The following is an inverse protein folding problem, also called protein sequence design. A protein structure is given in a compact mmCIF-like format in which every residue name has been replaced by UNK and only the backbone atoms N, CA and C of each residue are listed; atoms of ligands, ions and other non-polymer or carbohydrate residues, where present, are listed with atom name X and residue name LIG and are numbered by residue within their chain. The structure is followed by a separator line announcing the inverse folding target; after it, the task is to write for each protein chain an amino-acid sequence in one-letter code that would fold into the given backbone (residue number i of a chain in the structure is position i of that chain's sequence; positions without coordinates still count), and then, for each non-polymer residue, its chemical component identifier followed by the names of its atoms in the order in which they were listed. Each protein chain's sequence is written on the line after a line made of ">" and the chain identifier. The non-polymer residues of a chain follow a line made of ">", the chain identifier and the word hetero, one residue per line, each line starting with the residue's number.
data_IF_469812252273
#
_entry.id   IF_469812252273
#
_cell.length_a   1.000
_cell.length_b   1.000
_cell.length_c   1.000
_cell.angle_alpha   90.00
_cell.angle_beta   90.00
_cell.angle_gamma   90.00
#
_symmetry.space_group_name_H-M   'P 1'
#
loop_
_entity.id
_entity.type
_entity.pdbx_description
1 polymer ?
#
# COMPACT_ATOMS: atom_id res chain seq x y z
N UNK A 1 110.43 71.53 4.50
CA UNK A 1 109.66 71.06 3.40
C UNK A 1 108.30 69.81 4.25
N UNK A 2 107.25 70.34 4.21
CA UNK A 2 105.91 69.90 4.27
C UNK A 2 105.92 68.09 4.86
N UNK A 3 105.99 68.29 6.15
CA UNK A 3 105.77 67.00 6.50
C UNK A 3 104.72 66.86 7.93
N UNK A 4 104.97 68.28 9.00
CA UNK A 4 103.91 67.94 10.07
C UNK A 4 102.97 68.23 10.11
N UNK A 5 102.26 69.17 8.66
CA UNK A 5 100.87 69.38 8.44
C UNK A 5 100.05 68.62 7.98
N UNK A 6 100.48 67.27 7.63
CA UNK A 6 99.93 66.49 7.14
C UNK A 6 99.27 64.96 8.00
N UNK A 7 100.27 65.19 8.74
CA UNK A 7 100.09 64.37 9.43
C UNK A 7 99.28 64.50 10.47
N UNK A 8 98.63 65.67 11.01
CA UNK A 8 97.32 66.59 11.82
C UNK A 8 96.07 66.50 11.47
N UNK A 9 95.92 66.28 10.01
CA UNK A 9 94.52 66.32 9.41
C UNK A 9 94.42 65.03 9.08
N UNK A 10 95.05 63.42 8.49
CA UNK A 10 94.49 62.44 8.86
C UNK A 10 94.07 62.12 10.20
N UNK A 11 94.95 61.97 11.11
CA UNK A 11 94.37 61.92 12.60
C UNK A 11 93.19 62.17 12.65
N UNK A 12 92.62 63.56 12.26
CA UNK A 12 91.18 63.93 12.01
C UNK A 12 90.29 63.78 11.76
N UNK A 13 90.21 63.33 10.63
CA UNK A 13 89.86 62.39 9.16
C UNK A 13 89.22 60.90 9.75
N UNK A 14 90.18 60.17 10.74
CA UNK A 14 90.33 59.02 11.28
C UNK A 14 89.44 59.28 12.67
N UNK A 15 89.71 60.74 13.35
CA UNK A 15 88.86 60.44 14.53
C UNK A 15 87.13 60.84 14.12
N UNK A 16 86.99 61.52 13.35
CA UNK A 16 85.67 61.66 12.13
C UNK A 16 85.34 60.49 11.81
N UNK A 17 85.77 59.39 11.15
CA UNK A 17 85.02 58.47 10.58
C UNK A 17 84.40 57.50 11.74
N UNK A 18 85.58 57.41 12.78
CA UNK A 18 84.86 56.56 13.91
C UNK A 18 84.09 57.06 14.66
N UNK A 19 83.64 58.51 14.55
CA UNK A 19 82.54 59.05 15.26
C UNK A 19 81.04 59.18 14.43
N UNK A 20 81.30 58.52 13.20
CA UNK A 20 80.27 58.67 12.23
C UNK A 20 79.82 57.17 12.12
N UNK A 21 80.45 56.14 12.50
CA UNK A 21 80.23 54.55 11.98
C UNK A 21 79.29 53.95 13.84
N UNK A 22 79.68 55.09 15.04
CA UNK A 22 78.65 54.27 16.08
C UNK A 22 77.85 54.69 16.00
N UNK A 23 76.59 55.44 15.50
CA UNK A 23 75.25 55.78 15.16
C UNK A 23 75.04 54.45 14.47
N UNK A 24 75.59 54.14 13.67
CA UNK A 24 75.26 53.12 12.84
C UNK A 24 75.33 51.48 13.54
N UNK A 25 75.60 51.19 14.65
CA UNK A 25 75.82 50.28 15.03
C UNK A 25 75.27 50.25 16.56
N UNK A 26 75.12 51.70 17.02
CA UNK A 26 74.13 51.74 18.00
C UNK A 26 72.39 50.84 17.37
N UNK A 27 72.10 51.50 16.15
CA UNK A 27 71.19 51.40 15.23
C UNK A 27 70.92 49.94 14.54
N UNK A 28 72.16 49.64 14.12
CA UNK A 28 71.88 48.10 13.98
C UNK A 28 71.52 47.17 15.60
N UNK A 29 72.44 47.58 16.70
CA UNK A 29 71.95 46.57 17.67
C UNK A 29 70.67 46.88 18.13
N UNK A 30 69.90 48.28 18.12
CA UNK A 30 68.71 48.85 18.36
C UNK A 30 67.38 47.59 17.08
N UNK A 31 67.65 47.76 15.78
CA UNK A 31 66.54 47.01 14.78
C UNK A 31 66.98 45.03 15.33
N UNK A 32 68.42 44.50 15.49
CA UNK A 32 68.60 43.23 16.11
C UNK A 32 67.44 43.04 17.77
N UNK A 33 67.78 43.86 18.70
CA UNK A 33 67.28 43.96 20.24
C UNK A 33 65.07 44.02 19.70
N UNK A 34 64.68 44.63 18.88
CA UNK A 34 63.37 45.36 18.77
C UNK A 34 62.92 44.32 17.29
N UNK A 35 63.89 43.48 16.40
CA UNK A 35 63.65 42.69 15.89
C UNK A 35 62.94 40.97 16.41
N UNK A 36 63.21 40.95 17.85
CA UNK A 36 62.64 39.85 18.69
C UNK A 36 61.00 39.70 18.70
N UNK A 37 60.53 40.55 17.92
CA UNK A 37 58.79 40.88 17.92
C UNK A 37 58.72 40.56 16.50
N UNK A 38 59.08 40.60 15.32
CA UNK A 38 58.81 39.87 14.18
C UNK A 38 58.60 38.78 13.99
N UNK A 39 56.81 38.21 14.54
CA UNK A 39 56.61 37.05 14.04
C UNK A 39 56.74 36.81 12.68
N UNK A 40 57.81 36.06 12.20
CA UNK A 40 57.06 35.81 10.69
C UNK A 40 56.29 34.60 11.03
N UNK A 41 55.32 35.23 10.38
CA UNK A 41 53.39 34.18 10.43
C UNK A 41 54.67 32.83 10.00
N UNK A 42 54.54 32.33 10.89
CA UNK A 42 54.30 30.33 11.01
C UNK A 42 52.79 30.79 10.92
N UNK A 43 52.40 30.79 9.20
CA UNK A 43 51.17 30.23 8.86
C UNK A 43 50.89 28.72 9.54
N UNK A 44 50.36 28.60 10.76
CA UNK A 44 50.07 27.28 10.75
C UNK A 44 48.58 27.40 10.14
N UNK A 45 49.27 26.20 9.46
CA UNK A 45 48.38 25.56 8.67
C UNK A 45 47.05 25.49 8.98
N UNK A 46 46.22 25.93 8.43
CA UNK A 46 44.97 26.05 9.59
C UNK A 46 44.74 24.44 9.30
N UNK A 47 44.29 23.49 10.30
CA UNK A 47 44.10 22.36 10.01
C UNK A 47 42.70 22.76 9.45
N UNK A 48 42.63 22.74 7.65
CA UNK A 48 41.17 22.70 7.03
C UNK A 48 40.61 21.68 7.65
N UNK A 49 39.17 22.07 8.41
CA UNK A 49 38.66 21.02 8.99
C UNK A 49 38.32 19.61 7.82
N UNK A 50 38.57 18.13 8.67
CA UNK A 50 38.97 17.14 8.46
C UNK A 50 37.62 16.78 7.62
N UNK A 51 36.65 17.41 8.30
CA UNK A 51 35.10 17.21 7.70
C UNK A 51 34.99 17.91 6.61
N UNK A 52 35.48 18.82 6.35
CA UNK A 52 35.09 19.91 5.27
C UNK A 52 35.60 18.63 3.68
N UNK A 53 36.60 18.29 3.76
CA UNK A 53 37.54 17.17 2.79
C UNK A 53 35.88 15.81 2.65
N UNK A 54 35.53 15.65 3.64
CA UNK A 54 34.56 14.25 3.79
C UNK A 54 33.34 14.73 2.50
N UNK A 55 33.05 15.51 2.63
CA UNK A 55 32.01 16.40 1.61
C UNK A 55 32.11 16.89 0.67
N UNK A 56 33.52 17.91 0.28
CA UNK A 56 33.98 18.15 -1.09
C UNK A 56 34.79 16.96 -1.87
N UNK A 57 34.27 16.31 -2.45
CA UNK A 57 35.20 15.37 -3.00
C UNK A 57 36.76 15.99 -3.78
N UNK A 58 37.24 16.54 -3.38
CA UNK A 58 38.35 17.28 -3.53
C UNK A 58 39.55 16.18 -4.07
N UNK A 59 39.93 16.32 -5.08
CA UNK A 59 41.52 15.15 -5.16
C UNK A 59 42.40 14.98 -4.44
N UNK A 60 42.33 13.95 -4.02
CA UNK A 60 43.09 13.13 -2.66
C UNK A 60 45.41 13.37 -3.76
N UNK A 61 45.52 14.58 -3.80
CA UNK A 61 47.32 14.51 -4.23
C UNK A 61 47.81 13.32 -3.86
N UNK A 62 47.74 13.03 -2.75
CA UNK A 62 48.91 11.87 -1.95
C UNK A 62 48.53 10.79 -2.37
N UNK A 63 47.51 10.39 -2.74
CA UNK A 63 46.62 8.87 -3.43
C UNK A 63 46.84 8.93 -4.77
N UNK A 64 46.90 10.81 -5.26
CA UNK A 64 46.94 10.08 -7.17
C UNK A 64 48.46 10.23 -7.14
N UNK A 65 49.30 10.51 -6.63
CA UNK A 65 50.75 10.68 -6.32
C UNK A 65 51.20 9.03 -6.39
N UNK A 66 50.36 8.30 -5.48
CA UNK A 66 50.94 6.59 -5.19
C UNK A 66 50.20 6.08 -6.34
N UNK A 67 49.45 6.64 -7.37
CA UNK A 67 49.02 6.11 -8.39
C UNK A 67 49.61 5.86 -9.41
N UNK A 68 50.99 7.07 -9.68
CA UNK A 68 51.86 6.83 -10.59
C UNK A 68 52.80 5.70 -10.45
N UNK A 69 53.00 5.24 -9.43
CA UNK A 69 53.86 4.40 -9.32
C UNK A 69 53.90 2.91 -9.62
N UNK A 70 54.69 1.39 -9.24
CA UNK A 70 54.01 0.53 -9.22
C UNK A 70 53.65 -0.13 -8.02
N UNK A 71 52.14 -0.98 -8.21
CA UNK A 71 51.67 -1.13 -7.53
C UNK A 71 50.89 -2.40 -7.26
N UNK A 72 50.88 -3.15 -6.78
CA UNK A 72 50.01 -4.64 -6.64
C UNK A 72 48.70 -4.55 -6.49
N UNK A 73 47.45 -5.01 -7.22
CA UNK A 73 46.57 -4.75 -7.22
C UNK A 73 45.65 -5.98 -7.72
N UNK A 74 44.61 -5.99 -7.49
CA UNK A 74 43.74 -7.27 -7.85
C UNK A 74 42.64 -6.49 -9.05
N UNK A 75 42.17 -7.82 -9.74
CA UNK A 75 41.08 -7.48 -10.58
C UNK A 75 39.86 -8.83 -9.93
N UNK A 76 39.15 -8.15 -10.00
CA UNK A 76 37.85 -9.54 -9.24
C UNK A 76 36.57 -9.62 -10.70
N UNK A 77 36.05 -10.66 -11.30
CA UNK A 77 35.27 -10.82 -12.27
C UNK A 77 34.36 -12.18 -11.96
N UNK A 78 33.06 -12.27 -11.47
CA UNK A 78 32.60 -12.55 -10.48
C UNK A 78 33.30 -13.52 -9.47
N UNK A 79 33.80 -15.07 -9.52
CA UNK A 79 34.77 -15.91 -8.34
C UNK A 79 35.86 -15.37 -8.90
N UNK A 80 36.63 -15.39 -9.99
CA UNK A 80 37.72 -15.20 -10.80
C UNK A 80 38.48 -13.36 -9.95
N UNK A 81 39.58 -13.79 -9.30
CA UNK A 81 40.66 -12.94 -8.70
C UNK A 81 41.80 -12.86 -9.28
N UNK A 82 42.31 -12.18 -9.86
CA UNK A 82 43.63 -12.08 -10.79
C UNK A 82 44.32 -10.76 -10.07
N UNK A 83 45.89 -11.17 -9.53
CA UNK A 83 46.32 -9.95 -8.93
C UNK A 83 47.41 -9.49 -9.94
N UNK A 84 47.48 -8.23 -10.15
CA UNK A 84 48.55 -7.51 -10.90
C UNK A 84 49.30 -6.55 -10.42
N UNK A 85 50.49 -6.69 -11.03
CA UNK A 85 51.65 -5.69 -10.55
C UNK A 85 51.50 -4.56 -11.99
N UNK A 86 51.19 -2.87 -12.05
CA UNK A 86 51.02 -2.13 -12.96
C UNK A 86 51.58 -0.90 -12.55
N UNK A 87 52.16 -0.04 -13.67
CA UNK A 87 52.62 1.51 -13.48
C UNK A 87 51.33 2.13 -14.05
N UNK A 88 49.89 1.93 -14.89
CA UNK A 88 49.43 2.31 -15.05
C UNK A 88 48.07 2.99 -14.42
N UNK A 89 48.05 4.08 -14.29
CA UNK A 89 47.06 4.70 -13.87
C UNK A 89 45.25 4.64 -14.27
N UNK A 90 45.17 4.38 -15.21
CA UNK A 90 44.04 4.75 -15.82
C UNK A 90 43.54 2.84 -15.66
N UNK A 91 41.93 2.91 -15.40
CA UNK A 91 41.46 1.31 -14.84
C UNK A 91 41.19 0.82 -16.15
N UNK A 92 40.81 1.68 -17.64
CA UNK A 92 40.46 1.04 -18.45
C UNK A 92 42.53 0.52 -19.91
N UNK A 93 43.38 1.15 -19.29
CA UNK A 93 44.20 0.68 -19.75
C UNK A 93 44.65 -0.75 -19.03
N UNK A 94 44.47 -0.62 -17.84
CA UNK A 94 44.87 -1.86 -16.82
C UNK A 94 44.26 -2.83 -17.30
N UNK A 95 42.99 -3.04 -17.36
CA UNK A 95 41.89 -3.78 -18.12
C UNK A 95 41.91 -3.92 -19.52
N UNK A 96 42.62 -3.70 -20.35
CA UNK A 96 43.08 -3.67 -21.47
C UNK A 96 44.54 -4.39 -21.70
N UNK A 97 45.31 -4.19 -21.27
CA UNK A 97 46.70 -4.49 -21.15
C UNK A 97 46.81 -6.00 -20.17
N UNK A 98 45.60 -6.59 -19.60
CA UNK A 98 45.60 -7.59 -19.23
C UNK A 98 44.90 -8.48 -19.42
N UNK A 99 44.18 -8.23 -20.75
CA UNK A 99 43.17 -8.87 -21.64
C UNK A 99 41.79 -8.82 -21.34
N UNK A 100 41.08 -7.92 -20.14
CA UNK A 100 39.62 -7.90 -20.28
C UNK A 100 39.00 -7.26 -20.59
N UNK A 101 38.41 -7.87 -21.19
CA UNK A 101 37.25 -7.39 -22.42
C UNK A 101 36.53 -7.22 -22.11
N UNK A 102 35.81 -5.50 -21.77
CA UNK A 102 34.19 -4.65 -21.39
C UNK A 102 33.22 -5.36 -22.51
N UNK A 103 32.26 -5.83 -21.78
CA UNK A 103 30.82 -6.03 -22.86
C UNK A 103 29.75 -4.98 -22.23
N UNK A 104 28.70 -4.66 -23.09
CA UNK A 104 28.00 -3.28 -22.87
C UNK A 104 27.38 -3.36 -21.35
N UNK A 105 26.95 -4.59 -20.84
CA UNK A 105 26.24 -4.45 -19.48
C UNK A 105 27.66 -4.81 -18.64
N UNK A 106 28.96 -4.70 -18.67
CA UNK A 106 29.82 -5.04 -17.40
C UNK A 106 29.84 -3.41 -16.93
N UNK A 107 29.79 -3.08 -15.65
CA UNK A 107 30.10 -2.36 -14.84
C UNK A 107 31.16 -2.33 -14.08
N UNK A 108 32.53 -1.31 -14.18
CA UNK A 108 33.45 -1.59 -13.30
C UNK A 108 33.57 -0.79 -12.13
N UNK A 109 33.66 -1.47 -11.07
CA UNK A 109 34.10 -0.48 -9.51
C UNK A 109 35.56 -0.51 -9.00
N UNK A 110 36.12 0.83 -8.55
CA UNK A 110 37.26 0.66 -8.26
C UNK A 110 36.66 1.13 -6.45
N UNK A 111 37.78 0.07 -6.22
CA UNK A 111 37.26 0.75 -4.07
C UNK A 111 37.99 1.49 -3.97
N UNK A 112 38.66 2.40 -4.54
CA UNK A 112 39.29 3.83 -4.37
C UNK A 112 39.61 4.97 -4.97
N UNK A 113 39.62 5.92 -5.30
CA UNK A 113 39.54 6.86 -6.24
C UNK A 113 40.60 7.05 -7.53
N UNK A 114 41.63 6.54 -6.93
CA UNK A 114 42.87 6.07 -7.80
C UNK A 114 43.43 4.99 -7.51
N UNK A 115 43.70 4.43 -8.48
CA UNK A 115 44.42 2.84 -8.76
C UNK A 115 45.73 2.90 -7.76
N UNK A 116 45.84 2.60 -6.92
CA UNK A 116 46.99 2.32 -5.61
C UNK A 116 46.85 0.70 -5.15
N UNK A 117 47.94 1.04 -4.58
CA UNK A 117 48.83 -0.89 -3.86
C UNK A 117 47.49 -0.81 -3.05
N UNK A 118 47.18 -2.33 -3.70
CA UNK A 118 46.03 -3.07 -2.57
C UNK A 118 44.60 -2.46 -3.25
N UNK A 119 44.52 -1.95 -4.53
CA UNK A 119 43.20 -1.50 -4.94
C UNK A 119 42.45 -2.72 -6.00
N UNK A 120 41.42 -2.77 -5.71
CA UNK A 120 40.48 -3.91 -5.99
C UNK A 120 39.61 -2.91 -7.38
N UNK A 121 39.97 -3.94 -8.71
CA UNK A 121 39.02 -3.53 -9.58
C UNK A 121 37.94 -4.71 -9.76
N UNK A 122 36.63 -4.40 -9.91
CA UNK A 122 35.79 -5.17 -9.52
C UNK A 122 34.90 -4.86 -11.24
N UNK A 123 34.83 -6.39 -11.86
CA UNK A 123 33.55 -6.28 -12.94
C UNK A 123 32.60 -7.06 -12.86
N UNK A 124 31.41 -6.31 -12.52
CA UNK A 124 29.98 -6.86 -12.70
C UNK A 124 29.34 -6.74 -14.15
N UNK A 125 28.82 -8.38 -13.98
CA UNK A 125 27.99 -8.19 -15.16
C UNK A 125 26.51 -8.24 -15.25
N UNK A 126 26.51 -6.94 -15.40
CA UNK A 126 24.58 -6.79 -15.49
C UNK A 126 23.65 -7.48 -16.00
N UNK A 127 22.39 -7.96 -16.05
CA UNK A 127 21.53 -8.41 -17.34
C UNK A 127 20.37 -8.40 -16.77
N UNK A 128 19.54 -7.56 -17.59
CA UNK A 128 17.95 -8.00 -17.21
C UNK A 128 16.58 -8.63 -18.02
N UNK A 129 16.17 -9.25 -17.59
CA UNK A 129 15.41 -10.06 -17.99
C UNK A 129 13.85 -10.22 -17.53
N UNK A 130 13.10 -10.43 -18.27
CA UNK A 130 11.45 -10.55 -17.78
C UNK A 130 11.05 -11.77 -17.57
N UNK A 131 10.62 -12.17 -16.10
CA UNK A 131 10.06 -13.38 -15.10
C UNK A 131 8.39 -13.06 -15.29
N UNK A 132 7.18 -13.92 -15.82
CA UNK A 132 6.10 -13.69 -15.96
C UNK A 132 5.88 -14.56 -14.60
N UNK A 133 4.57 -14.28 -14.01
CA UNK A 133 4.33 -14.91 -12.76
C UNK A 133 2.50 -15.13 -12.66
N UNK A 134 2.28 -16.53 -12.99
CA UNK A 134 0.82 -16.33 -12.55
C UNK A 134 0.32 -16.59 -11.67
N UNK A 135 -0.77 -16.28 -10.81
CA UNK A 135 -1.21 -15.87 -9.58
C UNK A 135 -2.73 -16.34 -9.38
N UNK A 136 -3.39 -16.94 -8.65
CA UNK A 136 -4.99 -17.35 -8.45
C UNK A 136 -5.41 -15.43 -7.54
N UNK A 137 -6.52 -14.97 -8.22
CA UNK A 137 -7.34 -14.23 -7.13
C UNK A 137 -8.20 -14.61 -6.76
N UNK A 138 -8.69 -14.85 -5.15
CA UNK A 138 -10.10 -15.35 -4.31
C UNK A 138 -10.71 -14.40 -5.31
N UNK A 139 -11.95 -15.55 -4.96
CA UNK A 139 -13.74 -14.85 -4.79
C UNK A 139 -13.65 -14.25 -3.61
N UNK A 140 -14.78 -13.61 -3.73
CA UNK A 140 -15.64 -13.09 -2.16
C UNK A 140 -16.97 -13.97 -2.23
N UNK A 141 -17.24 -14.55 -1.29
CA UNK A 141 -18.53 -14.85 -0.81
C UNK A 141 -19.66 -13.73 -0.56
N UNK A 142 -20.48 -14.35 -0.92
CA UNK A 142 -21.87 -12.60 -0.58
C UNK A 142 -22.80 -13.66 -0.54
N UNK A 143 -23.21 -13.70 0.86
CA UNK A 143 -25.08 -14.03 1.78
C UNK A 143 -25.87 -13.27 1.30
N UNK A 144 -27.32 -13.75 0.27
CA UNK A 144 -28.27 -13.49 0.75
C UNK A 144 -29.69 -14.04 1.55
N UNK A 145 -30.58 -13.23 2.23
CA UNK A 145 -31.45 -13.69 2.63
C UNK A 145 -32.76 -14.63 1.63
N UNK A 146 -33.64 -15.15 2.02
CA UNK A 146 -34.44 -15.87 1.21
C UNK A 146 -35.33 -16.33 2.25
N UNK A 147 -36.64 -15.50 1.68
CA UNK A 147 -37.60 -15.82 2.84
C UNK A 147 -38.66 -16.67 2.70
N UNK A 148 -37.77 -17.73 1.49
CA UNK A 148 -38.91 -18.98 0.72
C UNK A 148 -38.04 -20.33 1.31
N UNK A 149 -36.46 -20.26 2.03
CA UNK A 149 -35.92 -21.03 2.57
C UNK A 149 -36.27 -21.39 4.13
N UNK A 150 -36.20 -22.32 4.35
CA UNK A 150 -36.33 -22.37 6.06
C UNK A 150 -34.99 -21.65 6.61
N UNK A 151 -35.29 -21.20 8.32
CA UNK A 151 -34.21 -21.32 8.78
C UNK A 151 -33.17 -22.30 9.06
N UNK A 152 -31.73 -21.97 8.72
CA UNK A 152 -31.01 -22.90 9.06
C UNK A 152 -30.74 -23.70 7.42
N UNK A 153 -31.62 -23.90 6.56
CA UNK A 153 -31.09 -24.20 5.21
C UNK A 153 -30.53 -23.01 4.28
N UNK A 154 -29.72 -23.36 3.53
CA UNK A 154 -28.29 -22.36 2.65
C UNK A 154 -28.63 -23.55 0.95
N UNK A 155 -28.75 -22.72 0.42
CA UNK A 155 -28.55 -22.99 -1.04
C UNK A 155 -27.39 -22.02 -2.01
N UNK A 156 -26.90 -22.40 -2.42
CA UNK A 156 -25.75 -21.46 -3.27
C UNK A 156 -25.81 -21.89 -4.85
N UNK A 157 -26.67 -20.68 -4.73
CA UNK A 157 -27.56 -19.61 -6.39
C UNK A 157 -26.22 -19.52 -7.39
N UNK A 158 -24.90 -19.71 -7.08
CA UNK A 158 -23.76 -19.14 -7.78
C UNK A 158 -22.30 -19.53 -7.31
N UNK A 159 -21.96 -20.72 -7.81
CA UNK A 159 -20.75 -20.67 -7.31
C UNK A 159 -19.72 -19.74 -7.62
N UNK A 160 -18.58 -19.77 -6.80
CA UNK A 160 -17.50 -18.63 -6.99
C UNK A 160 -16.60 -19.54 -7.68
N UNK A 161 -15.83 -18.24 -8.62
CA UNK A 161 -15.05 -18.99 -9.64
C UNK A 161 -13.63 -18.20 -9.20
N UNK A 162 -12.05 -18.92 -8.83
CA UNK A 162 -11.19 -17.50 -8.45
C UNK A 162 -10.76 -17.37 -9.98
N UNK A 163 -10.47 -15.54 -9.81
CA UNK A 163 -10.10 -15.03 -11.07
C UNK A 163 -8.60 -15.38 -11.27
N UNK A 164 -7.60 -14.83 -11.92
CA UNK A 164 -6.05 -15.28 -12.71
C UNK A 164 -5.75 -13.95 -13.08
N UNK A 165 -4.55 -13.48 -12.42
CA UNK A 165 -3.85 -12.39 -12.93
C UNK A 165 -2.45 -12.75 -12.97
N UNK A 166 -1.16 -12.35 -14.30
CA UNK A 166 -0.22 -12.44 -15.08
C UNK A 166 0.12 -11.22 -14.15
N UNK A 167 1.78 -11.58 -13.58
CA UNK A 167 2.40 -10.10 -13.30
C UNK A 167 3.90 -10.17 -13.70
N UNK A 168 4.28 -9.20 -14.46
CA UNK A 168 5.57 -9.56 -15.12
C UNK A 168 6.55 -8.54 -14.33
N UNK A 169 7.44 -9.19 -14.17
CA UNK A 169 8.63 -8.63 -13.30
C UNK A 169 9.75 -8.37 -14.14
N UNK A 170 10.25 -7.63 -14.00
CA UNK A 170 11.75 -6.85 -14.72
C UNK A 170 12.81 -7.90 -14.00
N UNK A 171 13.25 -8.62 -13.82
CA UNK A 171 14.76 -9.07 -13.08
C UNK A 171 15.88 -8.81 -13.49
N UNK A 172 16.70 -7.91 -12.85
CA UNK A 172 18.29 -7.64 -12.73
C UNK A 172 18.62 -8.24 -12.19
N UNK A 173 20.06 -8.79 -12.55
CA UNK A 173 20.80 -9.91 -12.34
C UNK A 173 21.71 -9.05 -11.94
N UNK A 174 23.32 -9.23 -11.09
CA UNK A 174 24.85 -9.13 -11.00
C UNK A 174 25.67 -10.04 -10.56
N UNK A 175 26.12 -10.45 -12.24
CA UNK A 175 27.00 -11.99 -12.14
C UNK A 175 26.33 -13.05 -11.80
N UNK A 176 25.28 -12.94 -12.39
CA UNK A 176 24.01 -14.18 -12.02
C UNK A 176 23.40 -14.18 -10.49
N UNK A 177 23.53 -13.30 -9.74
CA UNK A 177 22.77 -13.24 -9.06
C UNK A 177 21.43 -12.18 -8.33
N UNK A 178 20.23 -12.27 -8.09
CA UNK A 178 19.24 -12.23 -8.58
C UNK A 178 19.49 -10.51 -7.26
N UNK A 179 20.14 -9.57 -7.69
CA UNK A 179 20.03 -8.18 -6.80
C UNK A 179 18.48 -6.99 -6.65
N UNK A 180 17.82 -7.31 -8.18
CA UNK A 180 16.29 -6.54 -7.91
C UNK A 180 15.80 -7.24 -8.87
N UNK A 181 14.24 -7.43 -8.21
CA UNK A 181 13.02 -7.37 -8.98
C UNK A 181 11.88 -6.21 -8.84
N UNK A 182 11.38 -5.78 -9.83
CA UNK A 182 10.18 -4.49 -10.15
C UNK A 182 9.41 -5.41 -10.96
N UNK A 183 8.23 -5.18 -10.40
CA UNK A 183 6.79 -5.38 -10.99
C UNK A 183 6.59 -4.39 -12.19
N UNK A 184 6.41 -4.94 -13.29
CA UNK A 184 6.49 -3.65 -14.26
C UNK A 184 5.25 -3.63 -15.36
N UNK A 185 4.33 -5.11 -14.63
CA UNK A 185 2.74 -4.93 -15.79
C UNK A 185 2.10 -5.88 -14.45
N UNK A 186 1.27 -5.77 -14.77
CA UNK A 186 0.36 -6.43 -14.06
C UNK A 186 -0.98 -6.60 -14.97
N UNK A 187 -1.66 -7.90 -15.13
CA UNK A 187 -2.91 -8.15 -16.19
C UNK A 187 -3.96 -9.40 -15.73
N UNK A 188 -5.18 -8.64 -15.10
CA UNK A 188 -6.16 -9.36 -15.05
C UNK A 188 -6.15 -10.42 -15.67
N UNK A 189 -6.28 -11.48 -16.51
CA UNK A 189 -6.76 -12.72 -17.54
C UNK A 189 -8.25 -13.59 -17.43
N UNK A 190 -8.55 -13.52 -15.48
CA UNK A 190 -9.97 -13.62 -16.02
C UNK A 190 -9.89 -13.22 -14.38
N UNK A 191 -11.74 -12.13 -14.75
CA UNK A 191 -11.83 -11.62 -13.12
C UNK A 191 -12.60 -13.24 -12.25
N UNK A 192 -12.20 -12.76 -11.15
CA UNK A 192 -13.22 -13.83 -10.09
C UNK A 192 -14.77 -13.53 -9.98
N UNK A 193 -15.37 -14.56 -9.97
CA UNK A 193 -16.44 -14.51 -9.81
C UNK A 193 -16.93 -14.57 -8.45
N UNK A 194 -18.08 -13.81 -7.90
CA UNK A 194 -18.63 -14.30 -6.53
C UNK A 194 -19.35 -15.33 -6.51
N UNK A 195 -19.00 -15.90 -5.26
CA UNK A 195 -20.01 -16.88 -4.80
C UNK A 195 -21.56 -15.98 -4.32
N UNK A 196 -22.54 -16.60 -4.14
CA UNK A 196 -23.78 -16.61 -3.77
C UNK A 196 -24.50 -17.30 -3.13
N UNK A 197 -24.63 -17.23 -2.01
CA UNK A 197 -25.10 -18.30 -0.96
C UNK A 197 -26.75 -17.42 -0.70
N UNK A 198 -27.86 -18.28 -0.75
CA UNK A 198 -28.87 -18.01 -0.26
C UNK A 198 -28.92 -18.27 1.19
N UNK A 199 -29.42 -17.85 2.23
CA UNK A 199 -29.72 -17.99 3.72
C UNK A 199 -31.25 -18.40 3.71
N UNK A 200 -31.98 -19.53 4.49
CA UNK A 200 -32.96 -19.24 4.84
C UNK A 200 -33.36 -18.97 5.77
N UNK A 201 -34.74 -17.59 6.12
CA UNK A 201 -34.55 -16.98 6.61
C UNK A 201 -36.66 -17.13 7.36
N UNK A 202 -37.30 -18.15 6.75
CA UNK A 202 -38.38 -18.83 6.12
C UNK A 202 -38.73 -19.50 8.32
N UNK A 203 -39.64 -19.40 9.35
CA UNK A 203 -40.10 -20.02 9.95
C UNK A 203 -41.12 -21.12 9.62
N UNK A 204 -41.82 -20.95 8.77
CA UNK A 204 -42.78 -22.06 8.03
C UNK A 204 -42.85 -22.50 6.56
N UNK A 205 -42.94 -23.75 6.39
CA UNK A 205 -43.18 -24.42 5.22
C UNK A 205 -44.62 -24.46 4.83
N UNK A 206 -44.62 -24.48 3.37
CA UNK A 206 -45.61 -25.31 2.63
C UNK A 206 -46.01 -26.40 2.52
N UNK A 207 -45.06 -27.35 3.12
CA UNK A 207 -45.66 -28.62 3.23
C UNK A 207 -46.18 -29.16 4.43
N UNK A 208 -47.68 -29.77 3.65
CA UNK A 208 -48.86 -30.24 4.13
C UNK A 208 -49.43 -29.31 4.17
N UNK A 209 -49.38 -27.68 3.42
CA UNK A 209 -50.74 -27.40 3.34
C UNK A 209 -51.02 -27.45 1.95
N UNK A 210 -52.69 -27.48 1.64
CA UNK A 210 -53.31 -27.59 0.51
C UNK A 210 -53.17 -26.36 -0.35
N UNK A 211 -52.63 -26.47 -1.54
CA UNK A 211 -52.48 -24.86 -1.85
C UNK A 211 -53.96 -24.70 -3.28
N UNK A 212 -54.17 -23.27 -3.13
CA UNK A 212 -55.48 -22.89 -3.77
C UNK A 212 -54.60 -21.77 -4.73
N UNK A 213 -54.09 -21.14 -4.72
CA UNK A 213 -53.52 -20.00 -5.48
C UNK A 213 -54.84 -18.94 -4.77
N UNK A 214 -54.56 -17.86 -6.11
CA UNK A 214 -55.39 -16.75 -6.23
C UNK A 214 -57.16 -17.35 -6.33
N UNK A 215 -57.93 -17.75 -5.34
CA UNK A 215 -58.98 -18.88 -5.51
C UNK A 215 -60.26 -18.00 -3.94
N UNK A 216 -60.70 -16.79 -4.44
CA UNK A 216 -61.69 -16.53 -3.86
C UNK A 216 -62.68 -17.06 -3.52
N UNK A 217 -63.12 -18.00 -4.95
CA UNK A 217 -64.36 -18.65 -4.50
C UNK A 217 -64.41 -19.44 -3.71
N UNK A 218 -63.22 -20.06 -3.71
CA UNK A 218 -63.51 -21.42 -2.67
C UNK A 218 -63.10 -20.40 -1.01
N UNK A 219 -62.22 -19.60 -0.83
CA UNK A 219 -62.13 -18.93 0.96
C UNK A 219 -63.16 -18.18 0.45
N UNK A 220 -64.09 -17.42 0.29
CA UNK A 220 -65.47 -17.09 0.04
C UNK A 220 -66.65 -18.84 0.49
N UNK A 221 -66.79 -19.35 0.09
CA UNK A 221 -67.19 -20.38 0.67
C UNK A 221 -66.70 -21.10 1.88
N UNK A 222 -65.47 -20.98 2.24
CA UNK A 222 -64.90 -21.32 3.49
C UNK A 222 -65.63 -20.38 4.62
N UNK A 223 -65.76 -19.30 4.82
CA UNK A 223 -66.16 -18.31 4.98
C UNK A 223 -67.72 -17.86 5.27
N UNK A 224 -68.23 -18.36 4.24
CA UNK A 224 -69.89 -18.78 3.73
C UNK A 224 -70.38 -19.61 4.74
N UNK A 225 -69.79 -20.80 4.88
CA UNK A 225 -70.00 -22.19 5.91
C UNK A 225 -69.69 -22.19 6.84
N UNK A 226 -68.50 -20.84 7.46
CA UNK A 226 -68.51 -20.47 8.82
C UNK A 226 -69.22 -20.18 9.52
N UNK A 227 -69.27 -20.12 11.66
CA UNK A 227 -70.35 -19.58 12.00
C UNK A 227 -70.28 -18.22 12.22
N UNK A 228 -70.17 -17.04 11.23
CA UNK A 228 -70.18 -15.92 11.37
C UNK A 228 -71.66 -14.90 10.76
N UNK A 229 -71.53 -13.87 11.73
CA UNK A 229 -72.27 -13.07 11.33
C UNK A 229 -72.08 -12.25 9.69
N UNK A 230 -73.38 -12.08 9.00
CA UNK A 230 -73.55 -11.06 7.70
C UNK A 230 -72.05 -10.24 7.87
N UNK A 231 -72.23 -9.35 8.85
CA UNK A 231 -71.35 -8.33 8.55
C UNK A 231 -69.85 -8.91 8.61
N UNK A 232 -69.27 -9.81 9.65
CA UNK A 232 -68.49 -10.44 9.90
C UNK A 232 -67.94 -10.93 8.53
N UNK A 233 -68.95 -12.01 7.75
CA UNK A 233 -68.28 -12.44 6.45
C UNK A 233 -67.97 -11.32 5.35
N UNK A 234 -68.74 -10.34 5.33
CA UNK A 234 -68.32 -9.12 4.17
C UNK A 234 -67.16 -8.24 4.31
N UNK A 235 -67.08 -8.11 5.49
CA UNK A 235 -66.00 -7.89 6.03
C UNK A 235 -64.90 -8.88 5.93
N UNK A 236 -64.07 -10.08 6.05
CA UNK A 236 -63.43 -10.59 5.86
C UNK A 236 -63.45 -11.58 4.81
N UNK A 237 -63.92 -11.48 3.89
CA UNK A 237 -63.95 -11.42 2.16
C UNK A 237 -63.28 -10.48 1.40
N UNK A 238 -63.35 -8.80 2.10
CA UNK A 238 -62.69 -8.09 1.48
C UNK A 238 -61.74 -7.72 1.95
N UNK A 239 -61.39 -7.76 3.50
CA UNK A 239 -59.95 -7.74 3.62
C UNK A 239 -59.15 -8.98 2.54
N UNK A 240 -59.62 -10.07 3.24
CA UNK A 240 -58.92 -11.28 2.29
C UNK A 240 -58.45 -11.46 0.53
N UNK A 241 -59.07 -10.62 -0.10
CA UNK A 241 -59.38 -9.80 -1.12
C UNK A 241 -58.27 -9.00 -1.50
N UNK A 242 -58.76 -8.02 -0.88
CA UNK A 242 -57.10 -6.71 -0.72
C UNK A 242 -55.89 -6.97 -0.45
N UNK A 243 -55.83 -8.02 0.44
CA UNK A 243 -54.58 -7.92 0.87
C UNK A 243 -53.56 -8.96 0.00
N UNK A 244 -54.24 -10.22 -0.33
CA UNK A 244 -53.80 -11.26 -0.88
C UNK A 244 -54.32 -11.47 -2.17
N UNK A 245 -55.46 -11.16 -2.65
CA UNK A 245 -56.06 -11.33 -3.64
C UNK A 245 -56.86 -12.93 -3.37
N UNK A 246 -57.13 -13.11 -2.40
CA UNK A 246 -57.08 -14.36 -1.81
C UNK A 246 -56.54 -15.65 -2.11
N UNK A 247 -54.94 -15.10 -1.95
CA UNK A 247 -54.13 -16.09 -1.67
C UNK A 247 -53.88 -16.60 -0.14
N UNK A 248 -54.05 -17.79 0.06
CA UNK A 248 -53.43 -18.20 1.21
C UNK A 248 -52.07 -18.92 1.71
N UNK A 249 -50.78 -18.78 0.50
CA UNK A 249 -49.76 -19.09 0.42
C UNK A 249 -49.30 -17.87 0.12
N UNK A 250 -49.28 -16.65 0.04
CA UNK A 250 -48.97 -15.65 -0.55
C UNK A 250 -47.50 -15.32 0.52
N UNK A 251 -47.04 -15.35 -0.32
CA UNK A 251 -45.42 -15.07 0.35
C UNK A 251 -43.98 -13.96 -0.54
N UNK A 252 -44.76 -12.94 -1.04
CA UNK A 252 -44.80 -11.46 -2.00
C UNK A 252 -44.01 -10.58 -1.11
N UNK A 253 -44.25 -10.81 0.03
CA UNK A 253 -43.42 -9.77 1.05
C UNK A 253 -43.19 -10.21 2.21
N UNK A 254 -43.20 -9.32 3.12
CA UNK A 254 -42.92 -9.63 4.14
C UNK A 254 -43.71 -9.90 5.29
N UNK A 255 -44.87 -10.16 4.93
CA UNK A 255 -45.97 -10.44 5.38
C UNK A 255 -46.51 -11.70 4.41
N UNK A 256 -47.27 -12.20 5.36
CA UNK A 256 -48.01 -13.89 5.02
C UNK A 256 -49.45 -14.48 4.71
N UNK A 257 -49.80 -14.49 3.72
CA UNK A 257 -51.16 -15.83 3.39
C UNK A 257 -52.21 -14.44 3.13
N UNK A 258 -53.62 -15.20 3.52
CA UNK A 258 -54.75 -15.02 3.20
C UNK A 258 -54.96 -13.41 3.62
N UNK A 259 -54.63 -12.98 4.61
CA UNK A 259 -54.59 -11.54 5.41
C UNK A 259 -53.04 -10.67 5.47
N UNK A 260 -52.13 -10.94 5.13
CA UNK A 260 -51.05 -10.45 4.87
C UNK A 260 -50.50 -10.22 6.63
N UNK A 261 -50.84 -11.58 7.02
CA UNK A 261 -49.78 -11.73 8.85
C UNK A 261 -48.58 -11.38 9.03
N UNK A 262 -48.22 -11.03 9.76
CA UNK A 262 -46.80 -10.56 9.90
C UNK A 262 -46.33 -11.70 10.31
N UNK A 263 -45.16 -12.50 10.18
CA UNK A 263 -44.76 -13.66 10.84
C UNK A 263 -44.64 -13.67 12.32
N UNK A 264 -43.32 -12.39 12.62
CA UNK A 264 -43.01 -12.51 13.97
C UNK A 264 -44.27 -12.22 14.94
N UNK A 265 -45.52 -11.81 14.75
CA UNK A 265 -46.61 -11.49 15.43
C UNK A 265 -47.12 -12.82 15.27
N UNK A 266 -47.30 -13.43 14.63
CA UNK A 266 -48.10 -14.64 14.02
C UNK A 266 -47.22 -15.83 15.19
N UNK A 267 -45.91 -15.97 15.02
CA UNK A 267 -45.27 -16.84 15.77
C UNK A 267 -45.28 -16.65 17.22
N UNK A 268 -45.70 -15.56 17.58
CA UNK A 268 -45.74 -15.05 19.50
C UNK A 268 -47.60 -15.16 19.44
N UNK A 269 -48.34 -15.30 18.81
CA UNK A 269 -49.47 -15.34 19.16
C UNK A 269 -50.15 -17.01 18.86
N UNK A 270 -49.70 -17.48 17.73
CA UNK A 270 -50.38 -18.49 17.35
C UNK A 270 -49.29 -20.00 16.95
N UNK A 271 -49.28 -21.06 17.08
CA UNK A 271 -48.95 -22.20 16.91
C UNK A 271 -48.86 -22.76 15.55
N UNK A 272 -50.16 -22.57 15.18
CA UNK A 272 -50.52 -22.88 13.45
C UNK A 272 -49.02 -22.28 12.13
N UNK A 273 -49.41 -22.95 11.10
CA UNK A 273 -48.38 -22.31 10.47
C UNK A 273 -49.39 -21.11 9.84
N UNK A 274 -48.37 -20.46 9.67
CA UNK A 274 -49.15 -18.74 9.00
C UNK A 274 -49.98 -19.07 7.16
N UNK A 275 -49.41 -20.07 6.73
CA UNK A 275 -49.80 -20.50 6.03
C UNK A 275 -51.21 -20.99 5.59
N UNK A 276 -51.96 -21.64 6.56
CA UNK A 276 -53.05 -22.39 6.98
C UNK A 276 -54.31 -21.19 6.86
N UNK A 277 -54.90 -21.06 5.52
CA UNK A 277 -55.82 -20.37 5.29
C UNK A 277 -57.21 -20.44 6.42
N UNK A 278 -57.37 -21.55 7.04
CA UNK A 278 -58.58 -21.87 7.76
C UNK A 278 -58.18 -21.24 9.59
N UNK A 279 -56.64 -21.33 9.76
CA UNK A 279 -55.99 -20.97 11.10
C UNK A 279 -56.39 -19.35 10.51
N UNK A 280 -55.87 -18.69 9.63
CA UNK A 280 -55.78 -17.69 9.36
C UNK A 280 -57.46 -16.78 9.31
N UNK A 281 -58.36 -17.33 8.76
CA UNK A 281 -59.69 -17.20 8.85
C UNK A 281 -60.14 -16.80 10.19
N UNK A 282 -59.60 -17.76 11.33
CA UNK A 282 -60.10 -17.88 12.63
C UNK A 282 -59.53 -16.84 13.59
N UNK A 283 -58.23 -16.39 13.44
CA UNK A 283 -57.22 -15.60 13.87
C UNK A 283 -58.12 -14.08 13.50
N UNK A 284 -58.24 -13.86 11.89
CA UNK A 284 -58.65 -12.77 12.22
C UNK A 284 -60.39 -12.49 12.18
N UNK A 285 -60.74 -13.41 12.46
CA UNK A 285 -61.94 -12.86 13.29
C UNK A 285 -62.32 -12.75 14.59
N UNK A 286 -61.10 -13.05 15.38
CA UNK A 286 -60.90 -12.73 16.62
C UNK A 286 -60.58 -11.68 16.91
N UNK A 287 -60.00 -11.08 15.90
CA UNK A 287 -58.99 -9.09 15.59
C UNK A 287 -60.05 -8.59 15.58
N UNK A 288 -61.36 -8.89 14.24
CA UNK A 288 -62.45 -8.24 14.08
C UNK A 288 -63.12 -8.22 15.73
N UNK A 289 -63.89 -9.29 16.60
CA UNK A 289 -64.44 -8.99 17.47
C UNK A 289 -63.86 -8.08 18.59
N UNK A 290 -62.02 -8.13 18.62
CA UNK A 290 -61.35 -7.23 19.97
C UNK A 290 -61.86 -5.92 19.76
N UNK A 291 -62.42 -5.45 18.06
CA UNK A 291 -62.79 -3.96 18.36
C UNK A 291 -62.22 -3.26 16.80
N UNK A 292 -62.34 -2.05 16.74
CA UNK A 292 -62.09 -1.47 15.39
C UNK A 292 -60.64 -0.75 15.54
N UNK A 293 -60.11 -1.22 16.65
CA UNK A 293 -58.66 -0.44 16.55
C UNK A 293 -57.49 -1.15 16.06
N UNK A 294 -57.87 -2.95 16.52
CA UNK A 294 -57.54 -3.54 16.39
C UNK A 294 -57.42 -3.95 14.86
N UNK A 295 -58.72 -3.77 13.98
CA UNK A 295 -58.59 -4.02 12.89
C UNK A 295 -57.70 -2.48 11.79
N UNK A 296 -58.00 -1.51 12.38
CA UNK A 296 -57.44 -0.64 11.82
C UNK A 296 -55.77 -0.77 11.83
N UNK A 297 -55.28 -1.12 12.97
CA UNK A 297 -54.03 -1.35 13.35
C UNK A 297 -53.37 -2.45 12.42
N UNK A 298 -54.32 -3.58 12.11
CA UNK A 298 -53.66 -4.72 11.36
C UNK A 298 -53.70 -4.60 9.93
N UNK A 299 -54.63 -3.92 9.46
CA UNK A 299 -54.97 -4.10 7.96
C UNK A 299 -55.43 -2.35 7.45
N UNK A 300 -54.81 -1.39 8.07
CA UNK A 300 -54.75 0.13 7.75
C UNK A 300 -55.33 0.34 6.18
N UNK A 301 -54.84 0.14 5.65
CA UNK A 301 -55.45 0.47 4.29
C UNK A 301 -56.94 -0.02 3.91
N UNK A 302 -56.73 -1.80 3.78
CA UNK A 302 -57.67 -2.62 3.51
C UNK A 302 -59.14 -2.13 4.20
N UNK A 303 -58.68 -1.83 5.29
CA UNK A 303 -59.61 -1.91 6.41
C UNK A 303 -60.78 -0.07 6.17
N UNK A 304 -60.11 0.71 6.21
CA UNK A 304 -60.13 2.02 6.07
C UNK A 304 -60.91 2.01 4.44
N UNK A 305 -60.71 1.37 3.18
CA UNK A 305 -61.12 1.27 1.90
C UNK A 305 -62.49 0.51 2.17
N UNK A 306 -62.53 -0.62 3.08
CA UNK A 306 -64.01 -0.82 3.41
C UNK A 306 -64.84 -0.06 3.92
N UNK A 307 -64.41 0.96 5.03
CA UNK A 307 -65.12 1.60 5.38
C UNK A 307 -65.40 2.57 5.10
N UNK A 308 -65.13 2.95 3.68
CA UNK A 308 -65.87 4.15 2.89
C UNK A 308 -66.54 3.44 1.71
N UNK A 309 -66.53 2.08 1.19
CA UNK A 309 -67.81 1.48 0.86
C UNK A 309 -68.77 0.87 1.08
N UNK A 310 -68.74 1.38 2.66
CA UNK A 310 -69.71 0.65 3.75
C UNK A 310 -70.86 1.60 3.99
N UNK A 311 -70.20 3.19 3.55
CA UNK A 311 -71.07 4.48 3.96
C UNK A 311 -71.86 4.74 2.40
#
# INVERSE_FOLDING_TARGET
>A
MDTQTDLNNNKKNLIYSLFLLLPFFVFSFFLLYYSKGLLFAQESANKLNVEIEEYLYLPNTTKERASYGPKLISIKRGDEVVNILTTLTSVEDILKDNGFTLEKNDYVYLNTQYVVDRSIIKIVRTSSVLFESVEEIPYLSVTKENSNLLRGQNSIIQEGVMGVKKEVYQNTYEDGVLVKSVLTDEIVLKHPQKEIIEIGTSWYTLEGIELHDYNCPYWYSVVDSGPYSQEEKEWLKYIMYCESGCNAESNKSSYKGLFQWSPYWWSKQFSENIFDGHAQIKHTIEKYRAGESTRASQWPACNAKYLREKK
#
